data_IF_788928847390
#
_entry.id   IF_788928847390
#
_cell.length_a   1.000
_cell.length_b   1.000
_cell.length_c   1.000
_cell.angle_alpha   90.00
_cell.angle_beta   90.00
_cell.angle_gamma   90.00
#
_symmetry.space_group_name_H-M   'P 1'
#
loop_
_entity.id
_entity.type
_entity.pdbx_description
1 polymer ?
#
# COMPACT_ATOMS: atom_id res chain seq x y z
N UNK A 1 25.29 25.94 42.35
CA UNK A 1 25.41 26.12 41.12
C UNK A 1 24.05 26.22 40.70
N UNK A 2 23.31 27.40 40.51
CA UNK A 2 21.95 27.28 39.65
C UNK A 2 22.08 27.10 38.46
N UNK A 3 21.44 26.09 37.78
CA UNK A 3 21.18 25.95 36.30
C UNK A 3 20.27 27.12 36.07
N UNK A 4 20.84 27.84 34.77
CA UNK A 4 19.27 28.75 34.98
C UNK A 4 18.10 28.18 33.75
N UNK A 5 17.15 28.27 34.22
CA UNK A 5 16.06 26.87 33.72
C UNK A 5 15.91 27.49 32.34
N UNK A 6 16.37 28.21 31.67
CA UNK A 6 16.52 29.01 29.98
C UNK A 6 17.45 27.94 29.27
N UNK A 7 18.62 27.58 30.16
CA UNK A 7 19.22 26.33 29.02
C UNK A 7 18.79 25.27 28.77
N UNK A 8 17.75 24.94 30.10
CA UNK A 8 17.34 23.46 29.84
C UNK A 8 16.16 23.61 28.63
N UNK A 9 15.19 24.80 28.51
CA UNK A 9 14.53 24.76 27.62
C UNK A 9 14.69 25.11 26.33
N UNK A 10 16.23 25.54 26.03
CA UNK A 10 16.38 25.31 24.86
C UNK A 10 17.15 23.96 24.35
N UNK A 11 17.91 23.65 25.25
CA UNK A 11 18.26 21.82 24.93
C UNK A 11 16.64 21.27 24.40
N UNK A 12 16.15 20.80 25.21
CA UNK A 12 14.42 20.77 24.84
C UNK A 12 14.32 20.67 23.29
N UNK A 13 13.73 22.18 23.23
CA UNK A 13 13.37 22.41 22.20
C UNK A 13 14.35 22.35 20.32
N UNK A 14 15.55 21.81 21.20
CA UNK A 14 16.22 21.78 20.19
C UNK A 14 16.52 19.67 19.84
N UNK A 15 16.41 19.30 21.04
CA UNK A 15 16.10 17.90 20.63
C UNK A 15 14.65 17.72 20.17
N UNK A 16 13.87 17.88 20.64
CA UNK A 16 12.59 17.67 19.92
C UNK A 16 12.53 18.07 18.60
N UNK A 17 13.21 19.23 18.05
CA UNK A 17 12.82 19.28 16.71
C UNK A 17 13.76 18.79 15.96
N UNK A 18 15.10 18.20 15.92
CA UNK A 18 16.08 17.05 15.56
C UNK A 18 15.50 15.05 15.84
N UNK A 19 14.48 15.46 16.95
CA UNK A 19 13.71 14.13 17.11
C UNK A 19 12.41 13.75 16.25
N UNK A 20 11.65 15.07 16.27
CA UNK A 20 10.25 14.55 15.38
C UNK A 20 10.33 14.11 14.21
N UNK A 21 11.08 14.35 13.03
CA UNK A 21 11.10 14.26 11.96
C UNK A 21 11.68 12.89 11.84
N UNK A 22 12.59 12.23 13.48
CA UNK A 22 13.20 10.81 13.18
C UNK A 22 11.68 9.71 13.01
N UNK A 23 10.98 10.38 14.41
CA UNK A 23 9.16 9.79 14.96
C UNK A 23 7.85 9.78 13.49
N UNK A 24 8.41 10.71 12.96
CA UNK A 24 7.11 11.25 11.36
C UNK A 24 7.83 10.72 10.35
N UNK A 25 7.52 9.19 9.59
CA UNK A 25 7.30 9.27 8.11
C UNK A 25 7.12 7.88 7.80
N UNK A 26 5.91 7.55 8.24
CA UNK A 26 5.54 6.51 7.21
C UNK A 26 4.71 7.43 6.65
N UNK A 27 4.96 7.03 5.55
CA UNK A 27 3.90 7.54 4.52
C UNK A 27 2.46 7.21 4.25
N UNK A 28 1.94 7.78 4.61
CA UNK A 28 0.34 7.51 4.47
C UNK A 28 -0.21 8.17 3.23
N UNK A 29 -1.48 7.39 2.60
CA UNK A 29 -2.35 7.43 1.34
C UNK A 29 -3.03 8.86 1.92
N UNK A 30 -3.72 9.75 0.88
CA UNK A 30 -4.23 10.76 1.39
C UNK A 30 -5.66 10.28 1.69
N UNK A 31 -7.01 11.07 2.79
CA UNK A 31 -7.71 10.49 3.02
C UNK A 31 -9.05 10.82 2.25
N UNK A 32 -8.46 10.74 0.88
CA UNK A 32 -9.74 10.76 -0.17
C UNK A 32 -9.54 9.24 -0.84
N UNK A 33 -11.15 9.30 -1.62
CA UNK A 33 -11.11 8.31 -2.75
C UNK A 33 -10.14 8.26 -3.98
N UNK A 34 -9.31 7.01 -3.71
CA UNK A 34 -8.44 6.63 -4.77
C UNK A 34 -8.66 5.91 -5.79
N UNK A 35 -8.87 5.99 -7.04
CA UNK A 35 -9.27 5.05 -8.61
C UNK A 35 -8.13 4.66 -8.68
N UNK A 36 -7.86 3.08 -8.90
CA UNK A 36 -7.00 2.57 -9.17
C UNK A 36 -7.69 2.38 -10.98
N UNK A 37 -6.79 2.73 -11.94
CA UNK A 37 -6.93 2.44 -13.39
C UNK A 37 -6.49 1.51 -14.08
N UNK A 38 -7.13 0.53 -15.18
CA UNK A 38 -6.44 -0.86 -14.93
C UNK A 38 -6.07 -0.49 -16.80
N UNK A 39 -4.78 -0.67 -17.20
CA UNK A 39 -4.23 -0.67 -18.82
C UNK A 39 -4.37 -2.02 -19.28
N UNK A 40 -4.91 -2.14 -20.40
CA UNK A 40 -4.43 -2.96 -21.62
C UNK A 40 -5.41 -4.62 -21.53
N UNK A 41 -6.70 -5.10 -20.68
CA UNK A 41 -7.12 -5.82 -20.16
C UNK A 41 -8.61 -5.76 -20.09
N UNK A 42 -9.39 -7.07 -20.52
CA UNK A 42 -10.34 -6.75 -19.89
C UNK A 42 -11.26 -7.35 -18.43
N UNK A 43 -11.94 -6.75 -18.00
CA UNK A 43 -11.52 -6.47 -16.29
C UNK A 43 -12.13 -8.25 -15.88
N UNK A 44 -13.37 -8.44 -16.95
CA UNK A 44 -14.04 -10.28 -16.63
C UNK A 44 -12.34 -11.16 -16.53
N UNK A 45 -11.31 -10.94 -17.23
CA UNK A 45 -9.91 -11.64 -17.17
C UNK A 45 -9.15 -11.23 -16.09
N UNK A 46 -9.24 -10.15 -15.64
CA UNK A 46 -8.51 -9.76 -14.27
C UNK A 46 -8.81 -10.10 -12.87
N UNK A 47 -7.37 -10.78 -12.56
CA UNK A 47 -7.64 -11.45 -11.16
C UNK A 47 -7.06 -11.12 -9.94
N UNK A 48 -7.83 -10.71 -8.69
CA UNK A 48 -7.07 -10.12 -7.66
C UNK A 48 -6.63 -11.47 -6.78
N UNK A 49 -5.50 -11.84 -7.04
CA UNK A 49 -4.43 -13.00 -6.22
C UNK A 49 -3.96 -12.66 -5.08
N UNK A 50 -4.61 -13.56 -3.63
CA UNK A 50 -3.54 -13.31 -2.38
C UNK A 50 -2.43 -14.09 -2.80
N UNK A 51 -1.00 -13.43 -1.82
CA UNK A 51 -0.22 -14.45 -2.10
C UNK A 51 0.52 -14.34 -0.74
N UNK A 52 1.27 -15.74 -0.09
CA UNK A 52 1.53 -15.56 0.73
C UNK A 52 2.97 -15.15 0.80
N UNK A 53 4.15 -14.16 1.12
CA UNK A 53 5.39 -13.56 0.92
C UNK A 53 6.28 -14.12 1.08
N UNK A 54 6.69 -15.19 -0.04
CA UNK A 54 7.94 -15.63 0.21
C UNK A 54 9.21 -14.25 0.40
N UNK A 55 8.82 -12.89 -0.39
CA UNK A 55 9.37 -11.50 -0.35
C UNK A 55 8.28 -10.26 0.03
N UNK A 56 8.47 -9.92 0.99
CA UNK A 56 7.08 -8.49 1.38
C UNK A 56 7.60 -7.33 0.33
N UNK A 57 8.52 -7.20 -0.46
CA UNK A 57 9.03 -6.55 -1.59
C UNK A 57 9.24 -6.40 -2.85
N UNK A 58 8.86 -6.09 -4.19
CA UNK A 58 9.03 -6.27 -5.24
C UNK A 58 7.85 -7.26 -5.82
N UNK A 59 7.86 -7.70 -7.15
CA UNK A 59 7.09 -8.60 -8.11
C UNK A 59 7.25 -10.25 -7.32
N UNK A 60 6.42 -10.57 -7.14
CA UNK A 60 6.06 -12.40 -6.50
C UNK A 60 5.47 -12.70 -7.69
N UNK A 61 5.83 -13.99 -7.62
CA UNK A 61 5.37 -15.66 -8.56
C UNK A 61 4.10 -15.40 -7.87
N UNK A 62 3.11 -15.87 -9.12
CA UNK A 62 1.79 -16.27 -9.11
C UNK A 62 1.28 -17.14 -8.06
N UNK A 63 0.58 -17.22 -7.27
CA UNK A 63 0.44 -18.32 -5.96
C UNK A 63 -0.45 -18.95 -6.86
N UNK A 64 -0.32 -20.28 -6.60
CA UNK A 64 -1.48 -20.99 -7.23
C UNK A 64 -3.43 -20.55 -7.17
N UNK A 65 -3.69 -20.56 -8.23
CA UNK A 65 -5.25 -20.64 -8.48
C UNK A 65 -6.36 -20.35 -7.77
N UNK A 66 -5.60 -21.08 -6.51
CA UNK A 66 -7.26 -21.14 -5.34
C UNK A 66 -7.15 -19.79 -4.11
N UNK A 67 -6.44 -19.09 -4.27
CA UNK A 67 -6.61 -17.95 -3.64
C UNK A 67 -6.72 -16.72 -4.31
N UNK A 68 -7.51 -16.69 -5.44
CA UNK A 68 -8.03 -15.45 -6.78
C UNK A 68 -9.36 -15.00 -6.68
N UNK A 69 -9.67 -13.83 -6.80
CA UNK A 69 -11.28 -13.51 -6.91
C UNK A 69 -11.16 -12.48 -8.38
N UNK A 70 -11.99 -13.02 -9.28
CA UNK A 70 -12.12 -11.91 -10.54
C UNK A 70 -12.61 -10.97 -10.18
N UNK A 71 -12.06 -10.17 -10.91
CA UNK A 71 -12.90 -8.59 -10.89
C UNK A 71 -13.99 -8.89 -11.83
N UNK A 72 -15.06 -7.50 -10.95
CA UNK A 72 -16.40 -7.51 -11.50
C UNK A 72 -16.40 -6.40 -12.80
N UNK A 73 -17.39 -6.50 -13.75
CA UNK A 73 -16.98 -5.64 -15.12
C UNK A 73 -17.72 -4.25 -14.09
N UNK A 74 -18.29 -3.76 -12.86
CA UNK A 74 -18.53 -2.79 -12.18
C UNK A 74 -17.18 -2.49 -11.66
N UNK A 75 -17.29 -1.25 -11.13
CA UNK A 75 -16.36 -0.27 -10.16
C UNK A 75 -16.55 -0.80 -9.24
N UNK A 76 -15.80 -1.14 -8.10
CA UNK A 76 -16.08 -1.91 -6.88
C UNK A 76 -14.92 -1.09 -5.52
N UNK A 77 -15.19 -1.46 -4.30
CA UNK A 77 -14.44 -0.89 -2.99
C UNK A 77 -13.19 -2.02 -3.16
N UNK A 78 -11.98 -1.90 -3.32
CA UNK A 78 -11.29 -2.98 -2.64
C UNK A 78 -11.07 -3.99 -1.42
N UNK A 79 -11.93 -2.95 -0.34
CA UNK A 79 -12.45 -3.62 1.30
C UNK A 79 -13.46 -5.45 0.84
N UNK A 80 -14.01 -4.89 -0.45
CA UNK A 80 -14.79 -6.44 -0.18
C UNK A 80 -13.77 -7.41 -0.93
N UNK A 81 -12.72 -7.02 -1.06
CA UNK A 81 -11.96 -8.72 -1.53
C UNK A 81 -11.49 -8.93 0.24
N UNK A 82 -11.74 -8.27 1.43
CA UNK A 82 -10.65 -8.77 2.32
C UNK A 82 -11.93 -9.32 3.58
N UNK A 83 -13.07 -10.39 3.22
CA UNK A 83 -13.79 -10.34 4.06
C UNK A 83 -13.42 -11.77 4.79
N UNK A 84 -11.92 -12.19 4.89
CA UNK A 84 -11.40 -12.86 6.02
C UNK A 84 -11.01 -12.72 7.30
N UNK A 85 -11.51 -13.36 8.23
CA UNK A 85 -10.96 -12.93 9.52
C UNK A 85 -9.40 -12.78 9.39
N UNK A 86 -9.02 -12.29 10.47
CA UNK A 86 -7.22 -12.04 10.59
C UNK A 86 -6.55 -13.54 11.81
N UNK A 87 -7.04 -14.51 10.96
CA UNK A 87 -6.42 -15.77 11.28
C UNK A 87 -5.21 -16.11 10.84
N UNK A 88 -4.34 -15.55 9.73
CA UNK A 88 -3.10 -15.55 9.39
C UNK A 88 -1.96 -14.46 10.88
N UNK A 89 -1.37 -15.21 10.82
CA UNK A 89 0.34 -15.37 11.73
C UNK A 89 1.48 -14.36 11.18
N UNK A 90 1.42 -14.37 9.72
CA UNK A 90 1.88 -14.17 8.45
C UNK A 90 1.59 -12.76 7.52
N UNK A 91 2.18 -11.84 7.42
CA UNK A 91 2.02 -10.64 6.65
C UNK A 91 1.39 -11.25 5.39
N UNK A 92 0.87 -10.70 4.73
CA UNK A 92 0.07 -11.37 3.58
C UNK A 92 -0.27 -10.05 1.91
N UNK A 93 0.09 -10.49 0.82
CA UNK A 93 0.55 -9.58 0.09
C UNK A 93 -0.76 -10.29 -1.15
N UNK A 94 -1.22 -8.86 -1.78
CA UNK A 94 -2.62 -9.33 -3.14
C UNK A 94 -1.88 -8.59 -3.99
N UNK A 95 -2.24 -9.00 -5.53
CA UNK A 95 -2.21 -8.10 -6.61
C UNK A 95 -2.72 -8.25 -8.00
N UNK A 96 -2.83 -7.96 -8.79
CA UNK A 96 -3.18 -7.96 -9.78
C UNK A 96 -3.03 -8.55 -10.96
N UNK A 97 -3.54 -9.65 -11.86
CA UNK A 97 -2.70 -10.67 -12.50
C UNK A 97 -3.86 -10.65 -13.86
N UNK A 98 -3.25 -10.85 -15.23
CA UNK A 98 -4.21 -11.09 -16.41
C UNK A 98 -4.82 -12.31 -16.43
N UNK A 99 -5.41 -13.10 -17.57
CA UNK A 99 -5.58 -14.29 -17.94
C UNK A 99 -4.75 -15.36 -18.16
N UNK A 100 -3.52 -14.64 -18.48
CA UNK A 100 -2.35 -15.48 -18.97
C UNK A 100 -1.26 -15.63 -17.51
N UNK A 101 -1.82 -15.08 -16.36
CA UNK A 101 -0.94 -14.72 -15.23
C UNK A 101 0.11 -13.25 -15.09
N UNK A 102 0.43 -12.82 -16.15
CA UNK A 102 1.33 -11.63 -15.83
C UNK A 102 0.45 -10.65 -14.72
N UNK A 103 1.39 -10.25 -14.11
CA UNK A 103 1.23 -9.34 -13.15
C UNK A 103 0.94 -7.72 -13.67
N UNK A 104 -0.28 -7.29 -13.60
CA UNK A 104 -0.83 -6.02 -13.81
C UNK A 104 -0.20 -5.17 -12.66
N UNK A 105 -0.13 -3.61 -13.19
CA UNK A 105 0.62 -2.43 -12.22
C UNK A 105 -0.78 -1.29 -12.39
N UNK A 106 -1.82 -1.59 -11.95
CA UNK A 106 -3.11 -0.52 -11.99
C UNK A 106 -2.11 0.74 -11.60
N UNK A 107 -2.93 1.93 -11.93
CA UNK A 107 -2.23 3.28 -11.95
C UNK A 107 -2.98 3.90 -11.26
N UNK A 108 -2.58 4.81 -9.99
CA UNK A 108 -3.32 5.51 -9.00
C UNK A 108 -2.49 7.19 -8.80
N UNK A 109 -3.28 8.04 -9.16
CA UNK A 109 -3.22 9.38 -9.25
C UNK A 109 -3.88 9.89 -7.61
N UNK A 110 -3.11 10.92 -7.50
CA UNK A 110 -3.38 12.07 -6.29
C UNK A 110 -2.99 13.39 -6.56
N UNK A 111 -3.81 14.53 -5.61
CA UNK A 111 -2.77 15.46 -5.54
C UNK A 111 -1.55 15.70 -4.87
N UNK A 112 -0.55 16.28 -5.79
CA UNK A 112 0.59 16.84 -5.43
C UNK A 112 1.75 15.46 -5.39
N UNK A 113 1.34 14.06 -6.12
CA UNK A 113 2.15 13.27 -6.57
C UNK A 113 2.12 13.08 -7.90
N UNK A 114 2.74 12.69 -8.35
CA UNK A 114 2.96 12.16 -9.98
C UNK A 114 2.38 11.02 -10.07
N UNK A 115 1.55 10.23 -11.12
CA UNK A 115 1.02 9.17 -11.09
C UNK A 115 1.51 7.65 -10.63
N UNK A 116 1.70 6.68 -10.21
CA UNK A 116 2.16 6.12 -9.43
C UNK A 116 1.77 4.47 -10.01
N UNK A 117 2.19 3.08 -9.98
CA UNK A 117 1.98 1.83 -10.32
C UNK A 117 1.88 1.31 -9.06
N UNK A 118 0.58 0.76 -8.70
CA UNK A 118 0.17 0.13 -7.44
C UNK A 118 0.87 -1.30 -7.80
N UNK A 119 1.65 -2.07 -6.97
CA UNK A 119 2.52 -3.46 -7.20
C UNK A 119 1.82 -4.08 -6.68
N UNK A 120 1.53 -3.86 -4.89
CA UNK A 120 0.79 -4.99 -4.45
C UNK A 120 0.30 -4.00 -3.26
N UNK A 121 -1.07 -4.56 -2.51
CA UNK A 121 -1.48 -4.18 -1.31
C UNK A 121 -1.19 -5.40 -0.39
N UNK A 122 -0.23 -4.84 1.21
CA UNK A 122 -0.13 -5.51 1.86
C UNK A 122 -0.98 -5.46 3.42
N UNK A 123 -1.39 -6.58 3.91
CA UNK A 123 -2.12 -6.58 4.92
C UNK A 123 -0.91 -7.14 6.31
N UNK A 124 -0.84 -6.16 7.54
CA UNK A 124 0.37 -6.26 8.38
C UNK A 124 -0.13 -7.60 9.00
N UNK A 125 0.72 -8.66 10.28
CA UNK A 125 0.16 -9.17 11.19
C UNK A 125 -0.81 -8.71 12.04
N UNK A 126 -0.74 -7.48 12.41
CA UNK A 126 -2.03 -6.34 13.04
C UNK A 126 -3.03 -6.09 12.25
N UNK A 127 -3.61 -6.46 10.84
CA UNK A 127 -4.35 -6.33 9.88
C UNK A 127 -4.94 -4.97 9.78
N UNK A 128 -3.09 -4.30 10.05
CA UNK A 128 -2.94 -2.81 8.95
C UNK A 128 -2.79 -3.05 7.52
N UNK A 129 -3.40 -1.96 6.59
CA UNK A 129 -3.29 -1.94 5.50
C UNK A 129 -1.87 -0.95 5.02
N UNK A 130 -1.25 -1.62 3.88
CA UNK A 130 -0.18 -0.55 3.14
C UNK A 130 -0.27 -0.86 1.68
N UNK A 131 0.07 -0.54 0.88
CA UNK A 131 0.25 -0.19 -0.23
C UNK A 131 1.67 -0.42 -0.95
N UNK A 132 2.31 -0.96 -1.88
CA UNK A 132 3.40 -0.76 -2.40
C UNK A 132 3.12 -0.21 -3.76
N UNK A 133 3.67 0.95 -4.18
CA UNK A 133 3.40 2.20 -5.06
C UNK A 133 5.27 2.37 -5.68
N UNK A 134 5.08 2.12 -7.06
CA UNK A 134 6.33 2.49 -7.60
C UNK A 134 5.95 3.81 -8.61
N UNK A 135 7.06 4.74 -8.56
CA UNK A 135 6.79 5.89 -9.35
C UNK A 135 7.65 5.51 -10.87
N UNK A 136 6.27 5.81 -11.24
CA UNK A 136 6.63 5.79 -13.52
C UNK A 136 8.07 6.59 -14.12
N UNK A 137 8.35 7.55 -13.28
CA UNK A 137 9.31 8.26 -13.78
C UNK A 137 11.04 7.60 -13.41
N UNK A 138 10.75 6.65 -12.82
CA UNK A 138 12.36 6.53 -12.04
C UNK A 138 11.82 4.89 -11.47
N UNK A 139 11.22 4.53 -11.01
CA UNK A 139 11.19 3.67 -10.34
C UNK A 139 11.39 3.30 -9.25
N UNK A 140 11.45 4.03 -8.47
CA UNK A 140 11.49 4.26 -7.24
C UNK A 140 10.32 3.32 -6.39
N UNK A 141 10.21 2.80 -5.18
CA UNK A 141 9.58 1.89 -4.94
C UNK A 141 8.96 2.92 -3.22
N UNK A 142 7.87 2.70 -2.90
CA UNK A 142 7.37 3.44 -1.39
C UNK A 142 6.19 2.87 -1.00
N UNK A 143 6.49 2.25 0.33
CA UNK A 143 5.28 2.24 0.81
C UNK A 143 4.52 2.82 2.10
N UNK A 144 3.01 2.86 1.44
CA UNK A 144 2.07 3.51 2.47
C UNK A 144 1.06 3.30 3.18
N UNK A 145 1.44 3.47 4.18
CA UNK A 145 0.00 2.95 5.27
C UNK A 145 -1.05 3.73 4.70
N UNK A 146 -2.26 2.70 4.45
CA UNK A 146 -3.01 3.04 3.83
C UNK A 146 -4.49 2.68 4.81
N UNK A 147 -6.40 3.53 4.20
CA UNK A 147 -7.45 2.83 4.62
C UNK A 147 -8.06 1.98 3.16
N UNK A 148 -8.28 0.89 3.60
CA UNK A 148 -8.46 -0.09 2.22
C UNK A 148 -10.02 0.72 1.77
N UNK A 149 -10.75 0.79 2.13
CA UNK A 149 -12.03 1.62 2.14
C UNK A 149 -11.99 2.75 1.04
N UNK A 150 -10.45 3.16 1.56
CA UNK A 150 -10.41 4.76 -0.12
C UNK A 150 -10.30 4.36 -1.17
N UNK A 151 -9.93 2.76 -1.37
CA UNK A 151 -9.48 2.48 -2.69
C UNK A 151 -10.62 1.78 -3.71
N UNK A 152 -10.81 2.53 -4.94
CA UNK A 152 -11.42 2.07 -6.00
C UNK A 152 -10.87 1.28 -7.20
N UNK A 153 -11.27 -0.09 -7.61
CA UNK A 153 -11.03 -0.27 -8.60
C UNK A 153 -12.14 -0.64 -9.80
#
# INVERSE_FOLDING_TARGET
MKIKSHSIVFVLNFILFFVYPVFSNFLVTPEQTLRLELVGSSRDQIRFCKQKPTQVFGRNLIAPSMACQFLQESEMSLDQFFTEELTETEETQWAFYDGAGKQLFPIVSWDGQEPLYLVSIVRSKRGQFGVQLQRKKDGAYFFYRTKIQNWLI
#
